data_IF_525949074255
#
_entry.id   IF_525949074255
#
_cell.length_a   1.000
_cell.length_b   1.000
_cell.length_c   1.000
_cell.angle_alpha   90.00
_cell.angle_beta   90.00
_cell.angle_gamma   90.00
#
_symmetry.space_group_name_H-M   'P 1'
#
loop_
_entity.id
_entity.type
_entity.pdbx_description
1 polymer ?
#
# COMPACT_ATOMS: atom_id res chain seq x y z
N UNK A 1 1.47 -20.18 7.51
CA UNK A 1 1.24 -19.19 6.66
C UNK A 1 1.53 -19.74 4.97
N UNK A 2 0.78 -19.40 3.67
CA UNK A 2 0.98 -20.07 3.13
C UNK A 2 2.85 -19.93 2.03
N UNK A 3 3.22 -19.04 2.48
CA UNK A 3 4.78 -18.76 1.75
C UNK A 3 4.31 -17.78 1.29
N UNK A 4 3.20 -16.82 1.05
CA UNK A 4 3.03 -16.16 0.39
C UNK A 4 3.55 -14.26 0.93
N UNK A 5 3.81 -13.36 0.15
CA UNK A 5 3.92 -12.47 0.50
C UNK A 5 2.47 -11.28 0.83
N UNK A 6 1.65 -10.72 1.30
CA UNK A 6 0.43 -10.21 1.53
C UNK A 6 0.81 -9.12 0.36
N UNK A 7 1.37 -8.27 0.24
CA UNK A 7 1.82 -7.21 -0.23
C UNK A 7 1.81 -7.34 -1.98
N UNK A 8 1.46 -8.88 -2.50
CA UNK A 8 1.74 -8.84 -3.42
C UNK A 8 0.33 -9.69 -3.79
N UNK A 9 -0.56 -10.27 -2.94
CA UNK A 9 -1.64 -11.10 -3.01
C UNK A 9 -2.79 -9.68 -3.65
N UNK A 10 -3.70 -10.27 -4.85
CA UNK A 10 -4.61 -9.40 -5.22
C UNK A 10 -5.49 -9.10 -3.92
N UNK A 11 -6.22 -7.90 -4.33
CA UNK A 11 -7.18 -7.43 -3.30
C UNK A 11 -8.40 -6.35 -4.06
N UNK A 12 -9.86 -7.55 -4.03
CA UNK A 12 -10.98 -7.15 -4.37
C UNK A 12 -12.17 -5.99 -4.12
N UNK A 13 -11.36 -5.12 -3.52
CA UNK A 13 -12.26 -4.31 -2.36
C UNK A 13 -11.19 -3.46 -1.53
N UNK A 14 -10.49 -2.69 -2.03
CA UNK A 14 -9.02 -2.10 -1.29
C UNK A 14 -9.04 -1.52 -2.30
N UNK A 15 -8.23 0.14 -2.30
CA UNK A 15 -7.99 1.18 -2.79
C UNK A 15 -6.34 1.81 -2.44
N UNK A 16 -5.96 2.07 -3.38
CA UNK A 16 -4.61 3.12 -2.75
C UNK A 16 -4.87 4.09 -3.32
N UNK A 17 -4.58 5.58 -2.53
CA UNK A 17 -5.13 7.22 -2.67
C UNK A 17 -3.49 7.80 -2.38
N UNK A 18 -2.92 8.82 -3.41
CA UNK A 18 -2.38 9.59 -3.17
C UNK A 18 -3.09 11.22 -3.02
N UNK A 19 -2.85 11.91 -1.93
CA UNK A 19 -3.40 13.08 -1.60
C UNK A 19 -1.99 13.76 -1.06
N UNK A 20 -2.63 15.66 -1.58
CA UNK A 20 -1.80 16.45 -1.19
C UNK A 20 -1.46 16.34 0.28
N UNK A 21 -0.29 16.94 0.90
CA UNK A 21 -0.50 16.69 2.21
C UNK A 21 -1.25 17.20 3.15
N UNK A 22 -1.42 18.02 3.17
CA UNK A 22 -2.59 19.40 3.51
C UNK A 22 -3.82 18.66 3.59
N UNK A 23 -4.75 17.42 2.69
CA UNK A 23 -5.54 16.86 2.79
C UNK A 23 -5.25 15.46 3.13
N UNK A 24 -4.55 14.93 3.83
CA UNK A 24 -4.58 13.63 4.61
C UNK A 24 -5.14 13.24 5.47
N UNK A 25 -5.23 14.29 6.69
CA UNK A 25 -6.74 14.21 7.09
C UNK A 25 -8.03 14.22 7.02
N UNK A 26 -8.31 15.19 6.14
CA UNK A 26 -9.68 15.39 5.65
C UNK A 26 -10.11 14.35 5.20
N UNK A 27 -9.34 13.41 4.13
CA UNK A 27 -9.48 12.41 2.98
C UNK A 27 -9.53 11.03 4.07
N UNK A 28 -8.37 10.84 5.15
CA UNK A 28 -8.41 9.91 5.74
C UNK A 28 -9.77 9.83 6.52
N UNK A 29 -9.92 10.74 7.04
CA UNK A 29 -11.50 10.83 8.09
C UNK A 29 -12.61 10.17 7.21
N UNK A 30 -12.66 11.03 6.19
CA UNK A 30 -13.98 10.33 5.23
C UNK A 30 -13.69 8.96 4.97
N UNK A 31 -12.75 8.45 4.67
CA UNK A 31 -12.63 7.05 3.97
C UNK A 31 -13.14 6.52 5.80
N UNK A 32 -12.95 6.57 6.59
CA UNK A 32 -12.40 5.70 7.97
C UNK A 32 -14.74 5.77 8.33
N UNK A 33 -14.76 6.98 7.66
CA UNK A 33 -16.34 7.10 8.50
C UNK A 33 -16.97 6.07 7.24
N UNK A 34 -16.63 5.41 6.27
CA UNK A 34 -17.47 4.52 5.38
C UNK A 34 -17.10 2.97 6.07
N UNK A 35 -18.14 2.22 6.08
CA UNK A 35 -18.12 0.61 6.51
C UNK A 35 -17.00 0.03 5.85
N UNK A 36 -16.20 0.02 4.44
CA UNK A 36 -15.26 -0.30 3.98
C UNK A 36 -14.00 0.28 4.38
N UNK A 37 -14.11 1.49 4.86
CA UNK A 37 -12.80 2.40 4.71
C UNK A 37 -12.15 2.60 6.41
N UNK A 38 -13.10 1.57 7.39
CA UNK A 38 -12.81 2.00 8.81
C UNK A 38 -11.02 1.52 9.24
N UNK A 39 -10.51 0.63 8.60
CA UNK A 39 -8.66 0.30 8.72
C UNK A 39 -8.35 1.22 6.94
N UNK A 40 -8.63 2.26 6.98
CA UNK A 40 -7.64 3.06 6.36
C UNK A 40 -6.67 3.74 6.65
N UNK A 41 -5.32 3.73 6.23
CA UNK A 41 -3.94 4.17 7.23
C UNK A 41 -3.41 4.99 6.19
N UNK A 42 -2.42 5.77 6.44
CA UNK A 42 -1.63 6.29 5.53
C UNK A 42 -0.33 5.40 5.66
N UNK A 43 0.49 4.81 4.27
CA UNK A 43 1.41 3.92 4.70
C UNK A 43 2.57 4.09 4.38
N UNK A 44 2.55 5.56 3.84
CA UNK A 44 3.45 6.42 3.41
C UNK A 44 3.81 7.80 2.83
N UNK A 45 4.69 8.26 1.72
CA UNK A 45 5.23 9.22 1.25
C UNK A 45 5.54 9.14 -0.05
N UNK A 46 5.30 10.20 -0.74
CA UNK A 46 6.41 10.24 -2.31
C UNK A 46 7.04 11.07 -1.90
N UNK A 47 8.58 11.06 -2.62
CA UNK A 47 9.60 12.00 -1.91
C UNK A 47 10.65 11.90 -3.69
N UNK A 48 11.10 12.77 -3.77
CA UNK A 48 12.10 12.97 -4.99
C UNK A 48 13.43 11.75 -4.91
N UNK A 49 13.38 11.05 -3.52
CA UNK A 49 14.14 10.22 -3.60
C UNK A 49 14.63 9.25 -3.95
N UNK A 50 15.01 8.30 -4.80
CA UNK A 50 14.77 6.80 -5.67
C UNK A 50 14.10 6.75 -6.49
N UNK A 51 13.22 7.94 -7.89
CA UNK A 51 12.46 7.82 -8.67
C UNK A 51 12.52 6.17 -9.11
N UNK A 52 11.06 5.67 -8.95
CA UNK A 52 10.78 4.82 -9.68
C UNK A 52 10.93 3.30 -8.94
N UNK A 53 11.35 3.94 -7.78
CA UNK A 53 11.69 2.42 -6.18
C UNK A 53 9.99 3.11 -5.34
N UNK A 54 9.78 1.71 -4.65
CA UNK A 54 9.04 2.10 -3.37
C UNK A 54 9.78 1.31 -2.49
N UNK A 55 10.09 2.15 -1.45
CA UNK A 55 10.84 1.67 -0.31
C UNK A 55 10.36 1.31 1.26
N UNK A 56 10.45 0.24 1.47
CA UNK A 56 9.13 -0.10 2.67
C UNK A 56 10.29 -0.23 3.90
N UNK A 57 9.64 0.61 4.66
CA UNK A 57 10.40 0.67 6.72
C UNK A 57 10.07 -0.44 7.19
N UNK A 58 11.11 -1.54 7.39
CA UNK A 58 10.40 -2.26 7.94
C UNK A 58 10.56 -2.04 9.46
N UNK A 59 9.80 -2.87 10.04
CA UNK A 59 9.76 -3.05 11.81
C UNK A 59 11.21 -3.12 12.23
N UNK A 60 12.22 -3.60 11.72
CA UNK A 60 13.87 -3.09 12.19
C UNK A 60 14.03 -1.86 11.98
N UNK A 61 13.64 -1.01 11.19
CA UNK A 61 13.90 0.15 10.27
C UNK A 61 14.71 0.06 9.24
N UNK A 62 15.21 -1.01 9.17
CA UNK A 62 15.52 -1.23 7.74
C UNK A 62 14.17 -0.83 6.17
N UNK A 63 15.19 -0.32 5.64
CA UNK A 63 14.55 -0.19 3.98
C UNK A 63 14.68 -1.56 2.93
N UNK A 64 13.39 -1.85 2.65
CA UNK A 64 13.42 -2.99 1.78
C UNK A 64 12.48 -2.39 0.30
N UNK A 65 13.01 -2.28 -0.84
CA UNK A 65 13.05 -2.39 -1.76
C UNK A 65 11.66 -3.45 -2.17
N UNK A 66 10.65 -2.63 -2.62
CA UNK A 66 9.49 -3.89 -3.01
C UNK A 66 9.85 -3.44 -4.43
N UNK A 67 9.53 -4.54 -5.11
CA UNK A 67 10.13 -5.05 -6.64
C UNK A 67 8.31 -5.15 -7.44
N UNK A 68 8.54 -4.65 -9.07
CA UNK A 68 7.37 -5.10 -9.71
C UNK A 68 7.44 -6.43 -9.53
N UNK A 69 5.97 -6.92 -9.38
CA UNK A 69 6.35 -8.49 -9.56
C UNK A 69 7.05 -8.82 -11.37
N UNK A 70 7.12 -10.31 -11.49
CA UNK A 70 7.26 -10.65 -13.00
C UNK A 70 6.23 -11.19 -13.61
N UNK A 71 5.46 -11.63 -12.62
CA UNK A 71 3.95 -12.25 -13.40
C UNK A 71 3.17 -12.28 -11.87
N UNK A 72 1.96 -13.13 -12.12
CA UNK A 72 0.76 -13.64 -11.16
C UNK A 72 1.20 -14.22 -9.75
N UNK A 73 1.14 -13.88 -9.04
CA UNK A 73 1.26 -14.96 -7.88
C UNK A 73 0.40 -16.07 -8.08
N UNK A 74 -0.66 -16.27 -8.24
CA UNK A 74 -1.25 -17.71 -8.14
C UNK A 74 -2.36 -17.49 -9.75
N UNK A 75 -2.43 -18.46 -10.20
CA UNK A 75 -3.04 -18.65 -11.39
C UNK A 75 -4.66 -18.31 -10.86
N UNK A 76 -5.37 -17.98 -11.75
CA UNK A 76 -6.89 -18.02 -11.68
C UNK A 76 -7.52 -17.03 -10.66
N UNK A 77 -6.50 -15.95 -10.17
CA UNK A 77 -6.39 -15.05 -8.86
C UNK A 77 -7.80 -14.57 -8.87
N UNK A 78 -8.41 -14.15 -9.80
CA UNK A 78 -9.23 -13.00 -10.30
C UNK A 78 -9.96 -12.85 -11.45
#
# INVERSE_FOLDING_TARGET
MLGLDPLYCACEGKMLCIVSPDKEHEVLSAMRSTPYGKNAAVIGKCTSDHPGCVIMKTALGAGRILNKLAGAQLPRIC
#
